data_IF_820218212612
#
_entry.id   IF_820218212612
#
_cell.length_a   1.000
_cell.length_b   1.000
_cell.length_c   1.000
_cell.angle_alpha   90.00
_cell.angle_beta   90.00
_cell.angle_gamma   90.00
#
_symmetry.space_group_name_H-M   'P 1'
#
loop_
_entity.id
_entity.type
_entity.pdbx_description
1 polymer ?
#
# COMPACT_ATOMS: atom_id res chain seq x y z
N UNK A 1 -25.55 24.38 -22.24
CA UNK A 1 -25.06 24.92 -20.69
C UNK A 1 -25.62 23.81 -19.88
N UNK A 2 -25.66 22.77 -19.71
CA UNK A 2 -26.55 21.85 -19.28
C UNK A 2 -25.98 21.79 -17.68
N UNK A 3 -26.77 22.10 -16.60
CA UNK A 3 -26.83 22.29 -15.22
C UNK A 3 -27.01 20.66 -14.39
N UNK A 4 -26.16 20.34 -13.79
CA UNK A 4 -26.59 18.79 -12.82
C UNK A 4 -26.10 19.70 -11.13
N UNK A 5 -27.31 19.44 -11.11
CA UNK A 5 -27.25 19.23 -8.99
C UNK A 5 -27.22 18.04 -8.72
N UNK A 6 -25.77 17.64 -8.47
CA UNK A 6 -25.25 16.84 -7.56
C UNK A 6 -25.70 16.81 -6.04
N UNK A 7 -26.76 16.99 -5.74
CA UNK A 7 -27.59 16.87 -4.08
C UNK A 7 -27.16 15.22 -3.35
N UNK A 8 -26.30 15.59 -2.58
CA UNK A 8 -25.15 14.86 -1.49
C UNK A 8 -26.55 15.11 -0.21
N UNK A 9 -27.52 14.49 -0.04
CA UNK A 9 -27.98 14.93 1.49
C UNK A 9 -27.36 14.44 2.54
N UNK A 10 -27.12 15.62 2.99
CA UNK A 10 -26.61 15.75 4.59
C UNK A 10 -27.79 17.07 5.18
N UNK A 11 -28.53 16.39 6.33
CA UNK A 11 -29.50 17.24 6.76
C UNK A 11 -28.43 18.19 7.14
N UNK A 12 -28.33 19.11 7.23
CA UNK A 12 -27.82 20.59 7.86
C UNK A 12 -28.75 21.53 7.49
N UNK A 13 -29.17 22.10 8.50
CA UNK A 13 -30.39 23.58 8.55
C UNK A 13 -29.61 24.81 7.86
N UNK A 14 -30.51 25.05 6.74
CA UNK A 14 -30.53 25.93 5.88
C UNK A 14 -29.83 27.33 6.18
N UNK A 15 -28.68 27.59 5.50
CA UNK A 15 -28.48 28.63 5.29
C UNK A 15 -28.62 28.84 4.13
N UNK A 16 -29.59 29.68 3.45
CA UNK A 16 -29.58 30.02 1.38
C UNK A 16 -28.20 30.90 1.55
N UNK A 17 -26.97 30.24 1.18
CA UNK A 17 -26.21 31.52 0.31
C UNK A 17 -26.22 30.23 -0.95
N UNK A 18 -26.37 30.81 -2.16
CA UNK A 18 -26.35 30.26 -3.37
C UNK A 18 -25.23 30.23 -3.97
N UNK A 19 -24.61 28.84 -3.38
CA UNK A 19 -23.40 28.52 -3.80
C UNK A 19 -23.22 28.98 -5.38
N UNK A 20 -21.71 29.34 -5.70
CA UNK A 20 -21.66 29.81 -7.21
C UNK A 20 -20.86 28.47 -7.40
N UNK A 21 -21.33 28.17 -8.93
CA UNK A 21 -21.05 26.63 -9.25
C UNK A 21 -19.41 27.33 -9.43
N UNK A 22 -18.73 26.66 -9.84
CA UNK A 22 -17.32 26.25 -10.29
C UNK A 22 -17.48 26.15 -12.08
N UNK A 23 -16.99 26.77 -12.87
CA UNK A 23 -16.87 26.95 -14.12
C UNK A 23 -15.42 26.10 -14.72
N UNK A 24 -15.60 24.92 -15.53
CA UNK A 24 -14.69 24.59 -15.76
C UNK A 24 -14.72 24.49 -17.68
N UNK A 25 -13.42 25.17 -17.93
CA UNK A 25 -13.13 25.71 -19.59
C UNK A 25 -12.63 24.95 -20.04
N UNK A 26 -13.04 24.13 -21.20
CA UNK A 26 -12.01 23.42 -22.02
C UNK A 26 -11.48 24.37 -23.26
N UNK A 27 -10.40 24.20 -23.74
CA UNK A 27 -9.61 24.56 -24.63
C UNK A 27 -8.91 23.80 -25.43
N UNK A 28 -10.08 23.10 -26.00
CA UNK A 28 -9.28 21.99 -27.02
C UNK A 28 -9.42 22.35 -28.47
N UNK A 29 -8.78 21.86 -29.71
CA UNK A 29 -8.91 21.72 -30.96
C UNK A 29 -9.77 20.54 -31.59
N UNK A 30 -9.77 19.18 -30.62
CA UNK A 30 -10.30 17.92 -31.16
C UNK A 30 -11.02 17.83 -30.42
N UNK A 31 -12.37 17.53 -31.20
CA UNK A 31 -13.86 17.15 -30.14
C UNK A 31 -13.61 15.79 -29.63
N UNK A 32 -14.35 15.61 -28.58
CA UNK A 32 -14.35 14.16 -27.91
C UNK A 32 -15.19 14.32 -26.77
N UNK A 33 -14.71 12.96 -25.82
CA UNK A 33 -16.06 12.57 -24.86
C UNK A 33 -15.55 12.43 -23.90
N UNK A 34 -15.82 12.34 -22.88
CA UNK A 34 -15.54 12.58 -20.98
C UNK A 34 -16.03 11.74 -20.59
N UNK A 35 -15.41 10.81 -19.59
CA UNK A 35 -16.31 10.33 -18.40
C UNK A 35 -16.11 11.44 -17.58
N UNK A 36 -17.20 11.99 -16.35
CA UNK A 36 -16.88 12.93 -15.08
C UNK A 36 -16.42 12.26 -14.31
N UNK A 37 -15.47 11.64 -13.46
CA UNK A 37 -15.32 10.64 -11.75
C UNK A 37 -15.15 11.45 -11.17
N UNK A 38 -15.73 11.46 -10.22
CA UNK A 38 -15.06 11.30 -8.18
C UNK A 38 -15.10 9.91 -7.29
N UNK A 39 -14.63 10.00 -6.55
CA UNK A 39 -14.13 9.44 -5.10
C UNK A 39 -15.96 8.90 -4.25
N UNK A 40 -16.21 7.81 -4.19
CA UNK A 40 -17.68 7.80 -3.19
C UNK A 40 -16.88 7.61 -1.38
N UNK A 41 -17.83 7.68 -0.59
CA UNK A 41 -17.06 7.66 0.99
C UNK A 41 -16.50 6.41 1.01
N UNK A 42 -16.57 5.23 0.15
CA UNK A 42 -15.95 3.66 0.39
C UNK A 42 -15.02 3.29 -0.28
N UNK A 43 -14.28 4.64 -0.99
CA UNK A 43 -13.15 4.60 -1.45
C UNK A 43 -13.51 4.55 -2.97
N UNK A 44 -14.33 3.88 -3.79
CA UNK A 44 -15.05 3.43 -4.90
C UNK A 44 -15.10 4.95 -5.68
N UNK A 45 -14.56 4.65 -7.34
CA UNK A 45 -14.59 5.83 -8.28
C UNK A 45 -16.48 5.77 -8.88
N UNK A 46 -16.81 6.57 -8.93
CA UNK A 46 -18.60 7.20 -9.65
C UNK A 46 -18.44 7.45 -10.64
N UNK A 47 -18.80 7.35 -11.64
CA UNK A 47 -19.17 8.49 -12.95
C UNK A 47 -20.06 9.36 -12.68
N UNK A 48 -20.15 10.52 -12.45
CA UNK A 48 -21.18 11.28 -12.36
C UNK A 48 -21.77 11.93 -13.48
N UNK A 49 -21.02 12.52 -15.06
CA UNK A 49 -21.68 12.33 -15.66
C UNK A 49 -20.25 11.68 -16.86
N UNK A 50 -21.30 12.30 -17.86
CA UNK A 50 -20.55 11.96 -19.14
C UNK A 50 -20.48 13.35 -20.39
N UNK A 51 -19.42 13.88 -20.66
CA UNK A 51 -19.58 15.39 -21.67
C UNK A 51 -18.79 15.26 -23.04
N UNK A 52 -19.92 15.46 -23.48
CA UNK A 52 -19.27 15.34 -25.19
C UNK A 52 -18.81 17.32 -25.02
N UNK A 53 -17.39 16.67 -25.54
CA UNK A 53 -16.54 18.31 -25.88
C UNK A 53 -16.21 19.01 -26.99
N UNK A 54 -17.11 20.53 -27.68
CA UNK A 54 -16.48 20.40 -29.11
C UNK A 54 -16.07 21.93 -28.97
N UNK A 55 -14.83 21.63 -29.12
CA UNK A 55 -13.90 22.97 -28.74
C UNK A 55 -13.58 23.21 -27.60
N UNK A 56 -14.28 25.23 -27.48
CA UNK A 56 -14.26 25.69 -26.36
C UNK A 56 -15.69 25.65 -25.47
N UNK A 57 -15.97 24.46 -24.95
CA UNK A 57 -17.07 23.87 -23.68
C UNK A 57 -16.72 24.51 -22.42
N UNK A 58 -18.00 24.78 -21.77
CA UNK A 58 -17.99 24.55 -20.26
C UNK A 58 -18.34 23.85 -19.64
N UNK A 59 -18.02 23.15 -18.67
CA UNK A 59 -18.55 22.29 -17.76
C UNK A 59 -18.74 22.95 -16.19
N UNK A 60 -19.90 22.71 -15.91
CA UNK A 60 -20.50 23.63 -14.22
C UNK A 60 -21.26 22.56 -13.39
N UNK A 61 -20.45 22.59 -12.02
CA UNK A 61 -19.95 21.56 -11.46
C UNK A 61 -20.17 22.49 -9.90
N UNK A 62 -20.69 21.41 -9.15
CA UNK A 62 -20.57 22.61 -7.83
C UNK A 62 -20.42 21.46 -6.45
N UNK A 63 -19.57 21.80 -5.61
CA UNK A 63 -19.51 20.49 -4.48
C UNK A 63 -19.44 21.74 -2.80
N UNK A 64 -19.79 21.16 -1.98
CA UNK A 64 -20.13 21.17 -0.59
C UNK A 64 -18.71 21.09 0.18
N UNK A 65 -17.99 20.68 -0.15
CA UNK A 65 -16.33 20.27 0.20
C UNK A 65 -15.14 19.90 -1.10
N UNK A 66 -14.28 20.34 -0.19
CA UNK A 66 -13.05 19.56 -1.73
C UNK A 66 -13.23 18.70 -1.99
N UNK A 67 -12.71 18.52 -3.37
CA UNK A 67 -13.27 17.00 -3.94
C UNK A 67 -12.07 17.37 -4.97
N UNK A 68 -11.49 16.06 -5.43
CA UNK A 68 -11.39 15.49 -6.54
C UNK A 68 -12.14 14.91 -7.82
N UNK A 69 -12.15 15.55 -9.21
CA UNK A 69 -12.67 15.14 -10.10
C UNK A 69 -11.66 14.91 -11.24
N UNK A 70 -11.96 13.78 -11.52
CA UNK A 70 -11.31 13.27 -12.71
C UNK A 70 -12.12 13.13 -14.63
N UNK A 71 -11.88 13.88 -15.01
CA UNK A 71 -11.94 13.70 -16.92
C UNK A 71 -11.08 12.58 -17.66
N UNK A 72 -11.57 11.07 -18.20
CA UNK A 72 -11.26 10.17 -18.36
C UNK A 72 -11.94 10.17 -19.88
N UNK A 73 -10.78 10.15 -20.61
CA UNK A 73 -11.26 9.72 -22.27
C UNK A 73 -12.33 8.63 -22.55
N UNK A 74 -13.42 8.83 -23.21
CA UNK A 74 -14.38 7.49 -23.33
C UNK A 74 -13.55 7.50 -24.76
N UNK A 75 -13.50 8.25 -25.91
CA UNK A 75 -13.07 8.19 -27.29
C UNK A 75 -12.00 9.13 -27.60
N UNK A 76 -11.03 8.60 -28.95
CA UNK A 76 -10.31 9.11 -28.79
C UNK A 76 -8.56 9.63 -28.30
N UNK A 77 -8.04 10.50 -28.54
CA UNK A 77 -6.62 10.77 -27.41
C UNK A 77 -6.36 11.86 -26.91
N UNK A 78 -7.54 11.91 -26.29
CA UNK A 78 -7.90 13.12 -24.93
C UNK A 78 -6.83 12.99 -24.21
N UNK A 79 -6.30 13.94 -23.22
CA UNK A 79 -5.33 13.50 -22.28
C UNK A 79 -6.38 13.21 -21.03
N UNK A 80 -5.60 12.62 -19.77
CA UNK A 80 -7.06 12.76 -18.43
C UNK A 80 -6.39 13.90 -18.18
N UNK A 81 -7.23 14.34 -17.34
CA UNK A 81 -7.27 15.57 -16.47
C UNK A 81 -8.11 15.10 -15.03
N UNK A 82 -7.26 15.94 -13.90
CA UNK A 82 -7.38 16.26 -12.73
C UNK A 82 -7.81 17.15 -12.61
N UNK A 83 -8.77 18.04 -11.51
CA UNK A 83 -9.41 18.89 -11.24
C UNK A 83 -9.49 19.11 -9.58
N UNK A 84 -9.25 19.66 -8.90
CA UNK A 84 -9.28 20.19 -7.54
C UNK A 84 -10.75 21.35 -7.18
N UNK A 85 -11.68 20.56 -6.85
CA UNK A 85 -12.98 21.54 -7.17
C UNK A 85 -13.61 21.65 -5.66
N UNK A 86 -14.03 22.84 -4.98
CA UNK A 86 -14.80 23.01 -3.92
C UNK A 86 -15.33 24.47 -3.87
N UNK A 87 -16.34 24.75 -2.32
CA UNK A 87 -16.84 25.54 -2.30
C UNK A 87 -16.16 27.40 -2.68
N UNK A 88 -15.23 26.82 -2.63
CA UNK A 88 -14.19 28.75 -3.12
C UNK A 88 -13.78 28.77 -4.57
N UNK A 89 -13.71 27.28 -5.31
CA UNK A 89 -13.21 27.48 -6.85
C UNK A 89 -14.42 27.95 -7.52
N UNK A 90 -13.55 28.78 -8.24
CA UNK A 90 -14.49 29.66 -9.42
C UNK A 90 -14.60 29.31 -10.77
N UNK A 91 -13.58 29.36 -11.47
CA UNK A 91 -12.91 28.71 -13.10
C UNK A 91 -11.93 28.44 -12.77
N UNK A 92 -12.13 27.47 -13.78
CA UNK A 92 -10.55 26.52 -14.10
C UNK A 92 -10.76 26.29 -15.73
N UNK A 93 -9.49 25.90 -15.88
CA UNK A 93 -9.01 25.85 -17.52
C UNK A 93 -8.58 24.73 -17.61
N UNK A 94 -8.77 23.82 -18.67
CA UNK A 94 -7.60 23.22 -19.17
C UNK A 94 -7.81 23.27 -20.16
N UNK A 95 -6.01 23.05 -21.09
CA UNK A 95 -5.96 23.25 -22.52
C UNK A 95 -5.92 21.82 -22.73
N UNK A 96 -5.35 22.13 -24.17
CA UNK A 96 -5.41 20.92 -25.28
C UNK A 96 -4.39 19.96 -24.82
N UNK A 97 -3.20 19.95 -23.90
CA UNK A 97 -2.51 19.30 -23.63
C UNK A 97 -2.78 18.41 -22.14
N UNK A 98 -3.77 19.08 -21.59
CA UNK A 98 -4.57 18.74 -20.02
C UNK A 98 -3.37 19.06 -18.99
N UNK A 99 -3.28 20.56 -19.73
CA UNK A 99 -3.04 21.66 -18.08
C UNK A 99 -3.73 21.89 -17.90
N UNK A 100 -3.94 21.75 -16.34
CA UNK A 100 -5.36 22.41 -15.73
C UNK A 100 -5.15 23.77 -15.04
N UNK A 101 -5.50 24.97 -15.09
CA UNK A 101 -4.90 26.23 -13.93
C UNK A 101 -6.33 26.81 -13.29
N UNK A 102 -6.35 27.86 -12.72
CA UNK A 102 -7.49 28.38 -12.34
C UNK A 102 -6.96 28.81 -10.61
N UNK A 103 -6.45 27.75 -9.67
CA UNK A 103 -6.29 28.60 -8.49
C UNK A 103 -5.10 27.27 -8.47
N UNK A 104 -4.82 27.83 -6.99
CA UNK A 104 -3.19 27.07 -5.90
C UNK A 104 -3.44 25.66 -6.21
N UNK A 105 -4.09 24.88 -6.08
CA UNK A 105 -4.35 23.71 -5.97
C UNK A 105 -4.39 22.92 -7.86
N UNK A 106 -5.78 23.84 -8.87
CA UNK A 106 -5.22 23.11 -10.18
C UNK A 106 -3.96 23.53 -10.73
N UNK A 107 -3.57 24.61 -10.23
CA UNK A 107 -1.99 25.25 -11.15
C UNK A 107 -0.88 24.10 -10.58
N UNK A 108 -0.97 23.62 -9.24
CA UNK A 108 -0.22 22.35 -8.95
C UNK A 108 -0.81 21.00 -9.49
N UNK A 109 -1.91 20.49 -10.04
CA UNK A 109 -2.00 19.75 -11.12
C UNK A 109 -1.40 20.00 -12.17
N UNK A 110 -1.17 20.88 -12.84
CA UNK A 110 -1.17 21.36 -14.55
C UNK A 110 0.24 21.12 -13.97
N UNK A 111 1.43 21.98 -13.01
CA UNK A 111 2.97 21.96 -12.85
C UNK A 111 2.91 19.81 -12.70
N UNK A 112 2.71 19.58 -11.73
CA UNK A 112 2.57 17.88 -11.43
C UNK A 112 2.30 16.96 -13.08
N UNK A 113 1.59 17.63 -14.02
CA UNK A 113 1.59 16.51 -15.60
C UNK A 113 2.37 17.34 -15.99
N UNK A 114 2.77 18.61 -16.14
CA UNK A 114 4.10 19.19 -17.22
C UNK A 114 5.90 18.06 -16.43
N UNK A 115 5.67 17.98 -14.75
CA UNK A 115 7.05 17.10 -14.57
C UNK A 115 6.77 15.52 -15.03
N UNK A 116 5.50 15.07 -15.40
CA UNK A 116 5.24 14.00 -15.18
C UNK A 116 5.68 13.64 -16.68
N UNK A 117 5.16 14.73 -17.81
CA UNK A 117 5.31 14.50 -19.16
C UNK A 117 6.97 14.52 -19.21
N UNK A 118 7.57 15.61 -19.31
CA UNK A 118 8.98 15.36 -18.75
C UNK A 118 9.64 14.13 -18.21
N UNK A 119 9.25 13.58 -17.44
CA UNK A 119 10.08 12.31 -16.87
C UNK A 119 9.56 11.47 -18.16
N UNK A 120 8.20 11.27 -18.51
CA UNK A 120 8.28 10.21 -19.68
C UNK A 120 8.76 10.50 -21.03
N UNK A 121 8.89 11.54 -21.39
CA UNK A 121 9.85 12.01 -22.80
C UNK A 121 11.52 12.12 -22.11
N UNK A 122 11.99 11.67 -21.07
CA UNK A 122 12.92 11.36 -20.69
C UNK A 122 13.30 10.02 -20.81
N UNK A 123 12.57 9.12 -20.18
CA UNK A 123 12.04 7.61 -20.85
C UNK A 123 12.30 7.24 -21.93
N UNK A 124 11.85 7.80 -22.59
CA UNK A 124 11.18 7.23 -24.14
C UNK A 124 12.67 7.21 -24.52
N UNK A 125 13.08 8.54 -24.32
CA UNK A 125 14.52 9.10 -25.05
C UNK A 125 15.88 8.37 -24.72
N UNK A 126 15.42 8.37 -23.43
CA UNK A 126 16.71 6.61 -23.10
C UNK A 126 16.22 5.29 -23.27
N UNK A 127 15.21 5.09 -23.70
CA UNK A 127 14.88 3.89 -24.36
C UNK A 127 15.67 3.49 -25.63
N UNK A 128 15.22 4.54 -26.73
CA UNK A 128 16.21 4.87 -27.55
C UNK A 128 17.14 4.58 -27.89
N UNK A 129 17.76 5.05 -26.80
CA UNK A 129 19.58 4.97 -26.79
C UNK A 129 20.09 4.00 -26.21
N UNK A 130 18.96 3.14 -25.85
CA UNK A 130 19.56 1.54 -25.05
C UNK A 130 19.49 0.58 -26.01
N UNK A 131 18.40 1.09 -26.99
CA UNK A 131 18.13 0.05 -28.26
C UNK A 131 19.48 0.32 -29.37
N UNK A 132 20.13 1.31 -28.89
CA UNK A 132 21.18 0.71 -29.99
C UNK A 132 22.27 0.57 -29.45
N UNK A 133 22.34 -0.34 -28.12
CA UNK A 133 23.24 -1.00 -27.58
C UNK A 133 23.28 -2.40 -27.29
N UNK A 134 22.03 -3.09 -28.14
CA UNK A 134 21.53 -4.36 -28.08
C UNK A 134 22.30 -4.64 -28.47
N UNK A 135 23.00 -4.49 -29.57
CA UNK A 135 23.94 -5.26 -30.34
C UNK A 135 25.61 -5.06 -30.25
N UNK A 136 25.72 -4.47 -29.20
CA UNK A 136 26.93 -3.83 -28.45
C UNK A 136 27.44 -4.55 -27.29
N UNK A 137 29.01 -5.00 -27.45
CA UNK A 137 29.33 -5.87 -25.96
C UNK A 137 29.69 -4.60 -24.66
N UNK A 138 29.19 -3.60 -25.13
CA UNK A 138 29.55 -2.65 -24.44
C UNK A 138 28.25 -2.09 -23.00
N UNK A 139 28.97 -2.86 -22.12
CA UNK A 139 28.27 -2.80 -20.89
C UNK A 139 28.33 -0.99 -20.67
N UNK A 140 29.28 -0.21 -20.85
CA UNK A 140 29.43 0.91 -20.27
C UNK A 140 28.64 2.22 -20.62
N UNK A 141 27.93 1.77 -21.53
CA UNK A 141 26.67 2.87 -22.26
C UNK A 141 26.05 2.43 -21.39
N UNK A 142 25.50 1.47 -21.30
CA UNK A 142 24.12 1.10 -20.71
C UNK A 142 24.14 1.80 -19.26
N UNK A 143 25.28 1.52 -18.34
CA UNK A 143 25.31 2.04 -16.71
C UNK A 143 25.65 3.55 -16.67
N UNK A 144 25.76 4.27 -17.93
CA UNK A 144 25.61 5.45 -18.28
C UNK A 144 23.83 6.01 -18.15
N UNK A 145 23.43 5.11 -19.39
CA UNK A 145 22.30 5.62 -19.44
C UNK A 145 20.94 5.61 -18.41
N UNK A 146 21.56 4.11 -17.71
CA UNK A 146 20.69 4.22 -16.10
C UNK A 146 21.32 5.25 -15.19
N UNK A 147 22.28 5.49 -15.09
CA UNK A 147 22.96 6.55 -14.26
C UNK A 147 22.33 8.12 -14.31
N UNK A 148 21.81 8.19 -15.83
CA UNK A 148 21.41 9.77 -16.12
C UNK A 148 19.71 9.16 -15.72
N UNK A 149 18.92 8.02 -16.27
CA UNK A 149 17.89 7.85 -15.63
C UNK A 149 17.53 7.81 -13.55
N UNK A 150 18.53 7.48 -13.13
CA UNK A 150 18.12 7.25 -11.44
C UNK A 150 18.66 8.71 -11.13
N UNK A 151 19.42 9.92 -11.61
CA UNK A 151 19.95 11.32 -10.81
C UNK A 151 18.95 11.68 -11.33
N UNK A 152 18.09 11.35 -12.86
CA UNK A 152 16.84 12.31 -13.04
C UNK A 152 15.46 11.59 -11.95
N UNK A 153 15.34 10.62 -11.86
CA UNK A 153 14.42 9.59 -10.75
C UNK A 153 14.22 10.31 -9.59
N UNK A 154 15.65 10.63 -9.02
CA UNK A 154 16.22 11.11 -7.23
C UNK A 154 15.90 13.03 -7.81
N UNK A 155 15.74 13.21 -8.65
CA UNK A 155 15.58 14.81 -8.76
C UNK A 155 14.30 15.06 -8.83
N UNK A 156 13.36 14.12 -9.64
CA UNK A 156 12.09 14.25 -9.40
C UNK A 156 11.67 13.94 -8.05
N UNK A 157 11.69 12.77 -7.20
CA UNK A 157 11.17 12.82 -6.33
C UNK A 157 11.47 13.57 -5.60
N UNK A 158 12.51 14.15 -5.07
CA UNK A 158 12.94 15.12 -4.37
C UNK A 158 11.90 16.09 -4.20
N UNK A 159 12.04 16.96 -5.85
CA UNK A 159 11.31 18.20 -6.00
C UNK A 159 9.35 17.68 -5.21
N UNK A 160 9.27 16.42 -5.82
CA UNK A 160 7.72 15.95 -4.90
C UNK A 160 7.80 16.26 -3.29
N UNK A 161 8.98 15.80 -2.66
CA UNK A 161 9.17 15.78 -1.53
C UNK A 161 9.01 17.40 -0.91
N UNK A 162 9.65 17.57 -1.62
CA UNK A 162 9.76 19.74 -1.35
C UNK A 162 8.65 20.24 -1.51
N UNK A 163 7.96 20.03 -2.36
CA UNK A 163 6.30 20.35 -1.94
C UNK A 163 5.71 19.90 -1.12
N UNK A 164 5.66 18.54 -1.26
CA UNK A 164 4.74 18.03 0.34
C UNK A 164 5.05 18.80 1.45
N UNK A 165 5.78 18.95 1.82
CA UNK A 165 6.47 19.57 2.74
C UNK A 165 6.47 21.08 2.67
N UNK A 166 6.16 21.52 2.00
CA UNK A 166 6.19 23.12 1.75
C UNK A 166 5.28 23.86 1.75
N UNK A 167 3.13 22.73 0.96
CA UNK A 167 2.62 22.99 1.04
C UNK A 167 1.71 21.81 1.63
N UNK A 168 1.82 20.95 2.70
CA UNK A 168 1.02 19.66 3.22
C UNK A 168 -0.26 19.76 2.49
N UNK A 169 -1.30 20.33 2.96
CA UNK A 169 -2.59 20.85 2.81
C UNK A 169 -3.09 21.08 1.47
N UNK A 170 -2.60 20.66 0.72
CA UNK A 170 -3.02 21.17 -0.99
C UNK A 170 -3.65 19.12 -0.83
N UNK A 171 -4.87 19.20 -1.59
CA UNK A 171 -5.76 17.72 -1.86
C UNK A 171 -4.98 17.50 -3.04
N UNK A 172 -4.53 18.44 -3.99
CA UNK A 172 -4.06 17.89 -5.68
C UNK A 172 -2.06 17.40 -5.18
N UNK A 173 -1.84 17.17 -3.64
CA UNK A 173 -1.10 16.48 -3.50
C UNK A 173 -1.04 14.72 -3.40
N UNK A 174 -2.28 14.76 -3.26
CA UNK A 174 -2.18 12.81 -3.24
C UNK A 174 -2.42 12.19 -4.84
N UNK A 175 -2.17 13.53 -5.78
CA UNK A 175 -1.98 12.58 -7.25
C UNK A 175 -0.39 12.38 -7.00
N UNK A 176 0.59 13.32 -6.61
CA UNK A 176 2.10 13.01 -6.52
C UNK A 176 2.26 11.81 -5.12
N UNK A 177 1.50 11.42 -4.39
CA UNK A 177 1.55 10.39 -3.24
C UNK A 177 1.54 9.05 -4.17
N UNK A 178 0.53 9.27 -5.10
CA UNK A 178 0.18 7.94 -5.82
C UNK A 178 1.39 7.78 -7.29
N UNK A 179 1.88 8.43 -7.21
CA UNK A 179 2.72 8.55 -8.61
C UNK A 179 3.39 7.42 -8.52
N UNK A 180 3.60 7.01 -9.46
CA UNK A 180 5.13 5.47 -10.04
C UNK A 180 5.70 5.72 -11.05
N UNK A 181 7.14 5.23 -11.29
CA UNK A 181 7.93 5.16 -12.31
C UNK A 181 7.80 3.75 -12.68
N UNK A 182 7.08 3.50 -13.94
CA UNK A 182 6.56 2.24 -14.03
C UNK A 182 6.47 1.14 -13.08
N UNK A 183 6.64 0.45 -12.40
CA UNK A 183 6.12 -0.54 -11.64
C UNK A 183 6.56 -0.27 -9.48
N UNK A 184 7.54 0.78 -9.83
CA UNK A 184 7.85 1.53 -8.40
C UNK A 184 7.30 2.90 -8.04
N UNK A 185 6.38 2.90 -6.76
CA UNK A 185 6.22 3.73 -6.31
C UNK A 185 7.11 5.24 -6.20
N UNK A 186 7.09 6.49 -6.26
CA UNK A 186 8.28 7.42 -6.08
C UNK A 186 7.99 7.49 -4.45
N UNK A 187 7.01 7.53 -3.75
CA UNK A 187 7.26 7.71 -2.46
C UNK A 187 6.59 6.24 -1.78
N UNK A 188 7.99 6.07 -1.04
CA UNK A 188 7.62 4.56 -0.25
C UNK A 188 7.50 4.73 1.32
N UNK A 189 6.17 4.20 1.66
CA UNK A 189 5.36 4.75 2.85
C UNK A 189 6.50 4.67 4.07
N UNK A 190 7.56 3.29 4.16
CA UNK A 190 8.31 2.94 5.20
C UNK A 190 9.69 4.05 5.07
N UNK A 191 9.89 4.90 3.78
CA UNK A 191 11.05 5.61 3.95
C UNK A 191 10.28 7.31 4.12
N UNK A 192 9.10 7.60 3.42
CA UNK A 192 8.48 8.49 3.42
C UNK A 192 7.58 9.06 4.59
N UNK A 193 7.54 8.05 5.63
CA UNK A 193 6.57 8.39 6.57
C UNK A 193 6.00 9.28 7.35
N UNK A 194 7.30 10.08 7.73
CA UNK A 194 6.97 11.49 8.55
C UNK A 194 6.19 12.71 7.24
N UNK A 195 6.75 12.28 5.99
CA UNK A 195 6.06 13.68 4.86
C UNK A 195 5.02 13.58 5.17
N UNK A 196 3.95 11.72 4.36
CA UNK A 196 3.22 11.38 4.13
C UNK A 196 1.69 11.58 5.64
N UNK A 197 2.57 11.06 6.66
CA UNK A 197 1.68 11.63 7.88
C UNK A 197 1.36 13.08 7.64
N UNK A 198 2.25 13.69 7.81
CA UNK A 198 1.93 15.16 7.85
C UNK A 198 1.14 16.16 6.44
N UNK A 199 1.39 15.20 5.64
CA UNK A 199 -0.05 15.62 4.67
C UNK A 199 -0.97 14.95 4.97
N UNK A 200 -1.55 13.79 6.04
CA UNK A 200 -2.81 13.24 6.00
C UNK A 200 -3.28 14.28 6.69
N UNK A 201 -2.29 14.80 8.20
CA UNK A 201 -2.95 15.23 9.36
C UNK A 201 -3.13 16.89 8.37
N UNK A 202 -2.55 17.50 7.62
CA UNK A 202 -2.86 18.93 7.18
C UNK A 202 -3.97 18.86 6.40
N UNK A 203 -4.12 17.18 5.76
CA UNK A 203 -5.36 17.67 4.79
C UNK A 203 -6.81 17.16 5.76
N UNK A 204 -6.65 16.29 6.69
CA UNK A 204 -7.48 16.16 7.38
C UNK A 204 -8.18 17.64 8.22
N UNK A 205 -7.24 18.55 8.92
CA UNK A 205 -7.46 19.77 9.41
C UNK A 205 -8.72 20.81 7.87
N UNK A 206 -7.75 20.66 6.77
CA UNK A 206 -8.38 21.44 5.82
C UNK A 206 -9.99 20.69 5.19
N UNK A 207 -9.97 19.62 5.11
CA UNK A 207 -10.98 19.48 4.35
C UNK A 207 -11.45 17.52 4.82
N UNK A 208 -12.31 17.94 5.99
CA UNK A 208 -12.09 16.45 7.11
C UNK A 208 -13.51 15.36 6.29
N UNK A 209 -14.39 15.81 5.34
CA UNK A 209 -15.15 15.39 4.86
C UNK A 209 -14.92 15.09 3.29
N UNK A 210 -14.22 15.79 2.40
CA UNK A 210 -13.83 14.85 1.42
C UNK A 210 -13.06 13.37 1.55
N UNK A 211 -13.98 13.02 0.68
CA UNK A 211 -13.95 11.48 0.06
C UNK A 211 -12.45 10.83 0.15
N UNK A 212 -12.02 12.16 -0.91
CA UNK A 212 -10.38 11.77 -1.15
C UNK A 212 -9.63 11.83 0.27
N UNK A 213 -9.81 12.57 1.04
CA UNK A 213 -8.97 12.99 2.29
C UNK A 213 -9.57 11.30 3.38
N UNK A 214 -10.57 11.16 3.22
CA UNK A 214 -10.87 9.74 4.06
C UNK A 214 -10.43 8.49 3.77
N UNK A 215 -10.46 8.36 2.13
CA UNK A 215 -9.59 7.57 1.63
C UNK A 215 -7.79 7.73 1.30
N UNK A 216 -7.29 8.47 1.83
CA UNK A 216 -5.79 8.71 2.65
C UNK A 216 -5.85 8.45 3.31
N UNK A 217 -6.44 8.97 4.71
CA UNK A 217 -6.51 8.38 5.67
C UNK A 217 -6.92 7.02 5.81
N UNK A 218 -7.38 6.06 5.32
CA UNK A 218 -7.42 4.98 5.56
C UNK A 218 -6.61 3.98 5.08
N UNK A 219 -5.69 4.29 3.56
CA UNK A 219 -3.93 4.23 3.59
C UNK A 219 -3.19 4.10 4.62
N UNK A 220 -3.29 5.43 5.15
CA UNK A 220 -2.07 6.07 5.72
C UNK A 220 -2.38 4.82 7.48
N UNK A 221 -3.74 4.64 7.72
CA UNK A 221 -3.85 3.91 8.61
C UNK A 221 -3.30 2.41 8.50
N UNK A 222 -3.62 2.15 7.91
CA UNK A 222 -2.88 0.53 7.24
C UNK A 222 -1.51 0.18 7.51
N UNK A 223 -1.04 1.55 6.62
CA UNK A 223 0.09 1.58 6.53
C UNK A 223 1.17 1.71 7.78
N UNK A 224 0.44 2.33 8.46
CA UNK A 224 0.64 2.56 10.13
C UNK A 224 0.97 1.59 11.00
N UNK A 225 -0.32 0.86 10.88
CA UNK A 225 -0.32 -0.57 11.81
C UNK A 225 0.36 -1.94 11.03
N UNK A 226 1.04 -1.88 9.82
CA UNK A 226 2.27 -2.44 8.67
C UNK A 226 3.34 -2.12 9.73
N UNK A 227 3.32 -0.97 9.55
CA UNK A 227 5.01 -0.83 9.86
C UNK A 227 5.42 -0.60 11.58
N UNK A 228 4.06 -0.44 12.41
CA UNK A 228 3.96 -0.95 14.07
C UNK A 228 4.30 -1.99 14.24
N UNK A 229 3.90 -2.90 13.42
CA UNK A 229 3.70 -4.28 13.47
C UNK A 229 5.22 -5.17 12.98
N UNK A 230 5.65 -4.50 12.12
CA UNK A 230 6.70 -4.51 11.55
C UNK A 230 8.17 -4.52 12.17
N UNK A 231 8.20 -3.48 12.82
CA UNK A 231 8.96 -2.66 13.87
C UNK A 231 9.04 -4.05 15.28
N UNK A 232 7.90 -3.86 15.85
CA UNK A 232 7.90 -4.89 16.85
C UNK A 232 8.13 -6.11 16.39
N UNK A 233 8.25 -6.72 15.38
CA UNK A 233 8.47 -8.11 15.15
C UNK A 233 9.94 -8.07 15.14
N UNK A 234 10.51 -7.02 14.66
CA UNK A 234 12.27 -6.57 14.55
C UNK A 234 12.97 -6.39 15.84
N UNK A 235 12.18 -6.10 17.09
CA UNK A 235 12.42 -5.16 18.77
C UNK A 235 12.71 -6.91 19.54
N UNK A 236 11.31 -7.40 18.79
CA UNK A 236 11.04 -9.03 19.34
C UNK A 236 11.97 -9.95 18.77
N UNK A 237 12.33 -9.50 17.70
CA UNK A 237 13.64 -10.85 16.88
C UNK A 237 14.42 -10.65 17.90
N UNK A 238 15.00 -9.60 18.31
CA UNK A 238 16.72 -9.23 18.91
C UNK A 238 16.01 -9.70 20.84
N UNK A 239 14.99 -9.22 20.62
CA UNK A 239 14.42 -9.67 22.52
C UNK A 239 14.63 -11.35 22.64
N UNK A 240 14.24 -11.67 21.77
CA UNK A 240 13.87 -13.71 22.38
C UNK A 240 15.04 -14.31 21.40
N UNK A 241 15.95 -13.37 21.31
CA UNK A 241 17.38 -14.61 21.11
C UNK A 241 17.96 -15.68 21.94
N UNK A 242 19.24 -16.22 21.60
CA UNK A 242 19.67 -16.75 22.34
C UNK A 242 19.93 -16.44 23.65
N UNK A 243 19.56 -17.13 24.51
CA UNK A 243 20.03 -16.59 26.03
C UNK A 243 18.59 -15.92 26.59
N UNK A 244 17.70 -15.64 25.79
CA UNK A 244 16.80 -14.75 26.81
C UNK A 244 15.83 -16.31 27.24
N UNK A 245 14.90 -15.97 28.19
CA UNK A 245 13.52 -16.72 28.44
C UNK A 245 12.59 -16.80 27.21
N UNK A 246 12.14 -17.89 26.97
CA UNK A 246 11.38 -18.36 25.85
C UNK A 246 9.89 -17.39 26.43
N UNK A 247 9.39 -16.66 25.61
CA UNK A 247 7.96 -15.81 25.84
C UNK A 247 6.61 -16.95 26.46
N UNK A 248 6.30 -16.37 27.07
CA UNK A 248 4.58 -17.05 27.49
C UNK A 248 3.78 -16.38 27.06
N UNK A 249 2.55 -17.36 26.18
CA UNK A 249 1.49 -17.17 25.44
C UNK A 249 0.24 -17.99 25.74
N UNK A 250 -0.48 -18.13 25.10
CA UNK A 250 -1.45 -19.19 24.68
C UNK A 250 -2.09 -19.33 23.18
N UNK A 251 -1.97 -20.93 22.82
CA UNK A 251 -2.46 -20.83 21.30
C UNK A 251 -3.41 -22.34 21.55
N UNK A 252 -4.20 -22.11 20.67
CA UNK A 252 -5.13 -23.09 20.61
C UNK A 252 -4.37 -24.72 20.06
N UNK A 253 -5.20 -25.58 20.30
CA UNK A 253 -5.01 -27.23 19.24
C UNK A 253 -5.57 -27.69 18.59
N UNK A 254 -5.86 -27.85 17.38
CA UNK A 254 -6.72 -28.47 16.00
C UNK A 254 -7.93 -28.71 16.78
N UNK A 255 -8.11 -29.19 17.94
CA UNK A 255 -9.02 -29.64 18.63
C UNK A 255 -9.85 -28.07 19.36
N UNK A 256 -9.09 -27.29 19.59
CA UNK A 256 -9.73 -25.77 19.76
C UNK A 256 -9.60 -26.00 21.45
N UNK A 257 -8.83 -26.54 21.85
CA UNK A 257 -7.93 -26.41 23.24
C UNK A 257 -7.25 -25.49 23.40
N UNK A 258 -7.08 -24.49 24.62
CA UNK A 258 -6.53 -23.51 24.53
C UNK A 258 -5.22 -24.25 25.92
N UNK A 259 -3.78 -23.92 25.07
CA UNK A 259 -2.73 -24.11 25.67
C UNK A 259 -1.92 -23.37 26.08
N UNK A 260 -1.36 -23.02 27.46
CA UNK A 260 -0.37 -21.77 27.69
C UNK A 260 1.05 -22.60 27.47
N UNK A 261 1.93 -21.76 26.57
CA UNK A 261 3.14 -22.21 26.62
C UNK A 261 4.37 -21.54 28.26
N UNK A 262 3.62 -21.20 29.08
CA UNK A 262 4.36 -21.43 30.32
C UNK A 262 4.60 -22.08 31.09
N UNK A 263 3.51 -23.49 30.62
CA UNK A 263 4.11 -24.87 31.05
C UNK A 263 4.81 -25.84 30.44
N UNK A 264 5.24 -25.28 28.89
CA UNK A 264 6.49 -25.99 28.15
C UNK A 264 7.43 -25.17 28.68
N UNK A 265 7.79 -23.80 29.18
CA UNK A 265 9.35 -23.55 29.40
C UNK A 265 10.40 -24.16 30.34
N UNK A 266 9.43 -25.16 31.10
CA UNK A 266 10.07 -25.76 32.01
C UNK A 266 10.96 -26.64 31.83
N UNK A 267 10.30 -27.20 30.19
CA UNK A 267 10.89 -28.79 29.84
C UNK A 267 11.63 -28.46 28.35
N UNK A 268 12.74 -29.25 28.29
CA UNK A 268 13.59 -29.19 27.03
C UNK A 268 12.98 -30.11 26.00
N UNK A 269 12.50 -28.30 25.05
CA UNK A 269 11.90 -28.31 23.89
C UNK A 269 12.25 -27.67 22.64
N UNK A 270 11.55 -28.67 21.31
CA UNK A 270 11.98 -27.97 19.94
C UNK A 270 10.94 -26.96 19.71
N UNK A 271 11.04 -26.08 19.28
CA UNK A 271 10.04 -25.13 18.81
C UNK A 271 10.12 -24.89 17.42
N UNK A 272 8.89 -25.01 16.53
CA UNK A 272 9.40 -24.77 15.49
C UNK A 272 8.14 -24.34 14.90
N UNK A 273 8.37 -23.11 13.83
CA UNK A 273 7.42 -21.94 13.26
C UNK A 273 7.46 -22.64 12.35
N UNK A 274 6.07 -22.87 11.70
CA UNK A 274 5.88 -23.84 10.23
C UNK A 274 4.33 -22.78 9.48
N UNK A 275 4.09 -23.22 8.46
CA UNK A 275 2.46 -23.46 8.37
C UNK A 275 2.22 -24.54 7.03
N UNK A 276 0.84 -24.92 6.94
CA UNK A 276 0.96 -25.91 6.02
C UNK A 276 0.78 -25.72 4.65
N UNK A 277 1.22 -24.17 4.09
CA UNK A 277 1.34 -23.50 2.82
C UNK A 277 3.05 -23.43 2.87
N UNK A 278 3.83 -23.89 3.79
CA UNK A 278 5.11 -23.41 3.62
C UNK A 278 5.53 -24.93 3.07
N UNK A 279 5.80 -24.79 2.04
CA UNK A 279 6.33 -26.29 1.12
C UNK A 279 7.83 -26.82 1.80
N UNK A 280 9.02 -25.88 2.10
CA UNK A 280 10.04 -26.15 2.75
C UNK A 280 10.10 -26.23 4.20
N UNK A 281 8.65 -25.49 4.87
CA UNK A 281 8.89 -26.13 6.10
C UNK A 281 8.30 -27.44 6.19
N UNK A 282 7.29 -28.15 5.44
CA UNK A 282 6.52 -29.31 5.60
C UNK A 282 7.71 -30.49 5.41
N UNK A 283 8.86 -30.05 4.08
CA UNK A 283 10.03 -30.97 3.99
C UNK A 283 10.65 -31.54 4.97
N UNK A 284 11.50 -30.19 5.70
CA UNK A 284 12.14 -30.45 6.74
C UNK A 284 11.68 -31.10 7.96
N UNK A 285 10.42 -30.37 8.42
CA UNK A 285 9.51 -31.46 9.32
C UNK A 285 9.32 -32.82 9.25
N UNK A 286 8.82 -33.16 7.72
CA UNK A 286 8.82 -34.77 7.36
C UNK A 286 9.74 -35.33 7.52
N UNK A 287 10.95 -34.98 6.55
CA UNK A 287 12.49 -35.59 7.35
C UNK A 287 12.58 -35.55 8.60
N UNK A 288 12.21 -35.05 9.68
CA UNK A 288 12.41 -35.12 10.61
C UNK A 288 11.99 -36.23 11.56
N UNK A 289 10.21 -35.97 11.11
CA UNK A 289 9.19 -37.52 11.42
C UNK A 289 9.60 -38.73 11.03
N UNK A 290 10.27 -38.88 10.04
CA UNK A 290 10.91 -40.51 9.18
C UNK A 290 11.83 -40.61 9.86
N UNK A 291 12.91 -39.85 11.04
CA UNK A 291 14.38 -39.87 11.39
C UNK A 291 14.08 -40.10 13.41
N UNK A 292 12.98 -39.70 13.90
CA UNK A 292 12.62 -39.39 15.22
C UNK A 292 11.58 -39.68 15.78
N UNK A 293 11.40 -39.78 16.67
CA UNK A 293 10.25 -39.37 17.23
C UNK A 293 9.76 -37.94 17.88
N UNK A 294 8.96 -37.33 17.51
CA UNK A 294 8.72 -35.66 17.84
C UNK A 294 7.94 -35.17 19.03
N UNK A 295 8.36 -36.45 20.04
CA UNK A 295 7.65 -36.14 21.60
C UNK A 295 8.37 -34.87 22.51
N UNK A 296 9.34 -34.09 22.58
CA UNK A 296 9.72 -32.90 23.15
C UNK A 296 9.76 -31.48 22.03
N UNK A 297 8.68 -31.77 20.54
CA UNK A 297 8.50 -30.92 19.80
C UNK A 297 7.21 -30.13 20.39
N UNK A 298 7.57 -28.79 19.82
CA UNK A 298 6.24 -27.97 19.61
C UNK A 298 5.81 -27.25 18.35
N UNK A 299 4.71 -27.40 17.36
CA UNK A 299 4.77 -27.26 16.14
C UNK A 299 4.00 -25.88 16.23
N UNK A 300 4.35 -24.62 16.15
CA UNK A 300 3.60 -23.29 16.03
C UNK A 300 3.44 -23.02 14.73
N UNK A 301 1.96 -23.18 14.07
CA UNK A 301 1.23 -22.79 12.78
C UNK A 301 0.96 -21.04 12.92
N UNK A 302 1.23 -20.39 11.54
CA UNK A 302 1.09 -19.25 11.00
C UNK A 302 -0.35 -19.25 10.12
N UNK A 303 -0.44 -20.29 10.00
CA UNK A 303 -1.99 -20.20 9.34
C UNK A 303 -3.39 -19.63 9.09
N UNK A 304 -3.85 -19.17 8.45
CA UNK A 304 -4.57 -18.25 8.35
C UNK A 304 -5.22 -17.10 7.44
N UNK A 305 -3.81 -17.35 6.71
CA UNK A 305 -3.70 -16.25 5.21
C UNK A 305 -5.19 -16.47 4.53
N UNK A 306 -5.72 -14.91 3.86
CA UNK A 306 -6.69 -14.74 3.93
C UNK A 306 -6.85 -15.56 2.39
N UNK A 307 -6.28 -16.28 1.72
CA UNK A 307 -5.80 -16.85 0.03
C UNK A 307 -6.23 -18.76 0.40
N UNK A 308 -6.02 -19.05 2.26
CA UNK A 308 -6.73 -20.62 2.49
C UNK A 308 -8.39 -20.84 2.51
N UNK A 309 -8.97 -21.10 1.95
CA UNK A 309 -10.63 -21.86 1.78
C UNK A 309 -10.51 -22.43 3.41
N UNK A 310 -9.70 -22.74 3.76
CA UNK A 310 -10.16 -23.29 5.08
C UNK A 310 -8.76 -23.30 6.15
N UNK A 311 -8.47 -22.28 6.60
CA UNK A 311 -7.13 -22.44 7.45
C UNK A 311 -7.02 -23.61 8.34
N UNK A 312 -8.00 -24.00 9.36
CA UNK A 312 -7.67 -25.16 10.32
C UNK A 312 -7.77 -25.95 9.52
N UNK A 313 -8.60 -26.38 8.36
CA UNK A 313 -8.80 -27.88 7.45
C UNK A 313 -7.34 -28.01 7.42
N UNK A 314 -6.85 -27.19 6.55
CA UNK A 314 -5.67 -27.14 5.55
C UNK A 314 -4.24 -27.76 6.56
N UNK A 315 -4.27 -26.69 8.01
CA UNK A 315 -3.03 -26.86 8.74
C UNK A 315 -3.68 -28.44 9.03
N UNK A 316 -4.45 -28.89 9.88
CA UNK A 316 -5.06 -30.61 10.00
C UNK A 316 -4.41 -31.36 9.32
N UNK A 317 -4.99 -30.83 7.68
CA UNK A 317 -4.74 -32.05 7.07
C UNK A 317 -3.64 -32.20 6.70
N UNK A 318 -2.31 -30.89 6.81
CA UNK A 318 -0.55 -31.38 6.68
C UNK A 318 -0.10 -31.91 7.47
N UNK A 319 -0.69 -31.65 8.97
CA UNK A 319 -0.19 -32.62 10.32
C UNK A 319 -0.11 -34.00 9.86
N UNK A 320 -1.65 -34.47 9.27
CA UNK A 320 -2.02 -36.03 9.10
C UNK A 320 -1.42 -36.52 8.08
N UNK A 321 -1.31 -35.66 6.67
CA UNK A 321 -0.22 -36.19 5.70
C UNK A 321 0.88 -36.27 5.55
N UNK A 322 1.33 -35.36 6.82
CA UNK A 322 2.68 -35.56 6.95
C UNK A 322 3.53 -36.07 7.52
N UNK A 323 2.65 -36.75 8.67
CA UNK A 323 2.65 -37.54 10.10
C UNK A 323 3.49 -37.10 10.93
N UNK A 324 3.20 -35.48 11.01
CA UNK A 324 4.00 -34.76 12.14
C UNK A 324 3.69 -34.90 13.75
N UNK A 325 4.62 -35.51 13.87
CA UNK A 325 3.83 -35.76 15.55
C UNK A 325 4.51 -34.33 16.68
N UNK A 326 4.21 -34.55 17.99
CA UNK A 326 4.88 -33.49 19.12
C UNK A 326 3.35 -32.74 18.72
N UNK A 327 3.27 -31.43 19.51
CA UNK A 327 2.27 -30.75 19.89
C UNK A 327 1.64 -29.66 19.04
N UNK A 328 0.62 -29.63 18.40
CA UNK A 328 0.58 -28.64 17.57
C UNK A 328 -0.08 -27.42 18.31
N UNK A 329 0.15 -26.11 17.56
CA UNK A 329 -0.63 -24.52 18.20
C UNK A 329 -0.72 -23.85 17.19
N UNK A 330 -1.94 -23.48 17.14
CA UNK A 330 -1.95 -21.89 16.53
C UNK A 330 -3.16 -20.73 16.70
N UNK A 331 -3.15 -19.83 16.38
CA UNK A 331 -3.78 -18.70 16.43
C UNK A 331 -5.07 -18.59 15.44
N UNK A 332 -4.33 -19.26 14.28
CA UNK A 332 -4.99 -19.03 12.65
C UNK A 332 -4.80 -17.17 11.99
N UNK A 333 -3.47 -16.60 12.71
CA UNK A 333 -3.92 -15.50 12.82
C UNK A 333 -2.99 -15.09 11.52
N UNK A 334 -2.47 -15.98 10.86
CA UNK A 334 -1.88 -15.52 9.28
C UNK A 334 -0.92 -14.73 9.62
N UNK A 335 -0.64 -13.93 9.06
CA UNK A 335 0.44 -12.42 8.73
C UNK A 335 0.55 -11.70 9.97
N UNK A 336 -0.83 -11.82 10.31
CA UNK A 336 -1.08 -10.97 11.96
C UNK A 336 -1.03 -11.96 13.12
N UNK A 337 -0.18 -12.95 13.18
CA UNK A 337 -0.20 -14.45 14.27
C UNK A 337 0.63 -13.35 15.44
N UNK A 338 -0.17 -13.82 16.16
CA UNK A 338 0.47 -13.24 17.82
C UNK A 338 1.88 -14.34 18.03
N UNK A 339 2.09 -15.43 17.33
CA UNK A 339 3.08 -15.98 17.04
C UNK A 339 4.36 -15.16 16.73
N UNK A 340 3.68 -14.51 15.45
CA UNK A 340 4.76 -13.56 14.75
C UNK A 340 5.59 -12.68 15.04
N UNK A 341 4.48 -11.58 15.82
CA UNK A 341 4.59 -10.94 16.76
C UNK A 341 5.65 -11.41 17.93
N UNK A 342 5.44 -11.76 18.45
CA UNK A 342 5.73 -12.29 19.81
C UNK A 342 7.35 -13.18 20.09
N UNK A 343 7.05 -14.12 18.49
CA UNK A 343 8.67 -14.54 18.68
C UNK A 343 9.25 -13.85 17.49
N UNK A 344 9.16 -12.62 16.73
CA UNK A 344 9.64 -11.88 16.37
C UNK A 344 9.97 -12.54 15.07
N UNK A 345 9.33 -12.90 14.32
CA UNK A 345 9.45 -14.37 13.23
C UNK A 345 9.75 -13.49 12.06
N UNK A 346 10.71 -13.73 11.19
CA UNK A 346 11.13 -12.94 10.12
C UNK A 346 10.78 -13.51 8.81
N UNK A 347 11.33 -14.52 9.20
CA UNK A 347 11.51 -15.59 7.86
C UNK A 347 11.15 -17.18 8.69
N UNK A 348 10.57 -17.76 7.82
CA UNK A 348 10.26 -19.56 7.73
C UNK A 348 10.74 -20.32 7.14
N UNK A 349 11.25 -21.79 7.33
CA UNK A 349 10.85 -22.22 8.43
C UNK A 349 11.68 -21.30 9.73
N UNK A 350 11.39 -21.66 11.18
CA UNK A 350 12.27 -21.10 12.23
C UNK A 350 11.95 -21.77 13.42
N UNK A 351 13.24 -22.31 13.84
CA UNK A 351 13.50 -23.01 14.71
C UNK A 351 14.40 -22.83 16.22
N UNK A 352 13.48 -23.22 16.87
CA UNK A 352 13.94 -22.95 18.64
C UNK A 352 14.48 -23.95 19.25
N UNK A 353 15.30 -24.10 20.01
CA UNK A 353 16.13 -25.33 21.27
C UNK A 353 15.57 -24.96 22.87
N UNK A 354 15.02 -24.68 23.34
CA UNK A 354 14.55 -24.29 24.28
C UNK A 354 14.86 -25.27 25.61
N UNK A 355 15.66 -24.98 26.97
CA UNK A 355 16.09 -25.41 27.44
C UNK A 355 16.07 -25.22 29.13
N UNK A 356 15.46 -25.43 30.06
CA UNK A 356 15.74 -25.05 31.43
C UNK A 356 14.21 -23.50 30.99
N UNK A 357 13.50 -23.64 29.63
CA UNK A 357 13.07 -22.44 29.94
C UNK A 357 13.80 -20.99 28.96
N UNK A 358 14.84 -21.46 28.74
CA UNK A 358 15.88 -20.41 27.73
C UNK A 358 16.28 -20.93 26.63
N UNK A 359 15.91 -19.77 25.49
CA UNK A 359 16.41 -20.18 24.75
C UNK A 359 17.97 -20.76 24.28
N UNK A 360 18.35 -21.85 23.98
CA UNK A 360 19.85 -22.01 23.33
C UNK A 360 20.20 -22.24 21.96
N UNK A 361 19.56 -22.30 21.17
CA UNK A 361 19.42 -22.05 19.41
C UNK A 361 18.29 -21.56 19.03
N UNK A 362 18.82 -20.48 17.82
CA UNK A 362 17.77 -19.73 16.92
C UNK A 362 17.93 -20.21 15.61
N UNK A 363 17.15 -20.87 15.08
CA UNK A 363 18.17 -21.68 13.74
C UNK A 363 16.98 -21.69 12.35
N UNK A 364 16.99 -21.22 10.95
CA UNK A 364 16.22 -21.10 10.26
C UNK A 364 16.25 -22.84 9.25
N UNK A 365 17.09 -23.42 9.63
CA UNK A 365 17.11 -25.31 8.92
C UNK A 365 17.41 -25.36 10.27
N UNK A 366 16.74 -26.80 10.25
CA UNK A 366 16.62 -28.36 11.53
C UNK A 366 17.68 -28.59 11.67
N UNK A 367 18.91 -28.51 10.43
CA UNK A 367 19.72 -29.32 10.63
C UNK A 367 20.78 -28.57 11.29
N UNK A 368 20.45 -27.50 12.18
CA UNK A 368 21.58 -26.68 12.71
C UNK A 368 20.97 -26.48 14.09
N UNK A 369 19.85 -27.26 14.19
CA UNK A 369 19.90 -27.69 15.84
C UNK A 369 20.35 -28.29 16.95
#
# INVERSE_FOLDING_TARGET
MRKLWALLAGLVLASCSEQADTLIRFELEETGSYAVQYREADGAFTVMDSLDIIGNDVFEVAFDTLQMISFLPLEGELPVVHAVVGPDTKELTISEDGFISGDAENNWLGEQRKMQLDLIALIDSLDAIKTTYKDSTTFKGLRTVDSVFFAYADGYRQRILDSLIAVPGRLSNLMTVYHRIGQNPVLEYGVDREVLRGVNDALTELAPASNDVLAFNMWVEEFEETYVFTAKVAENAQKFGVGSPFPEFALETPQGELVSLERMSLKDNIVAIWASWCVECRNELRSVAKKQTMNNWVLLSIDGLPQQRSPLGEWYEAIVTDDLGGQHLSDLGGSRSIIIETLGVQEMPLYFKVENGIITKRVVRVEDL
#
